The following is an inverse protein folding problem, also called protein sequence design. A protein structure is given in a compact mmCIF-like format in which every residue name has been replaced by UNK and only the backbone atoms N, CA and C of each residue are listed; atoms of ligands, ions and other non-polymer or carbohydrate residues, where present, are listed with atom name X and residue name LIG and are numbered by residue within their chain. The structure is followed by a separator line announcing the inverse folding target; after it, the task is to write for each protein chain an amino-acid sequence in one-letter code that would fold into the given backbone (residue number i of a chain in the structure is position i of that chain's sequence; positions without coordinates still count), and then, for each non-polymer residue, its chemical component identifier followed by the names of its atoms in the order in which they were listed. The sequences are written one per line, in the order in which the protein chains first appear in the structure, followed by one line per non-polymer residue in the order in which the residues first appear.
data_IF_023678589362
#
_entry.id   IF_023678589362
#
_cell.length_a   1.000
_cell.length_b   1.000
_cell.length_c   1.000
_cell.angle_alpha   90.00
_cell.angle_beta   90.00
_cell.angle_gamma   90.00
#
_symmetry.space_group_name_H-M   'P 1'
#
loop_
_entity.id
_entity.type
_entity.pdbx_description
1 polymer ?
#
# COMPACT_ATOMS: atom_id res chain seq x y z
N UNK A 1 4.97 -9.99 0.40
CA UNK A 1 4.17 -8.91 1.04
C UNK A 1 4.95 -8.85 2.34
N UNK A 2 5.16 -7.58 3.01
CA UNK A 2 5.96 -7.66 4.38
C UNK A 2 4.68 -7.71 6.00
N UNK A 3 4.40 -8.79 5.76
CA UNK A 3 2.83 -8.85 7.15
C UNK A 3 3.48 -8.22 8.84
N UNK A 4 5.07 -7.51 8.60
CA UNK A 4 5.04 -7.13 9.58
C UNK A 4 4.99 -5.83 9.76
N UNK A 5 5.24 -5.08 8.53
CA UNK A 5 5.03 -3.87 8.45
C UNK A 5 3.40 -3.45 8.72
N UNK A 6 2.37 -4.04 8.18
CA UNK A 6 1.12 -4.32 7.60
C UNK A 6 0.63 -4.02 9.32
N UNK A 7 1.03 -5.33 9.64
CA UNK A 7 1.11 -5.91 11.48
C UNK A 7 1.16 -4.04 12.13
N UNK A 8 2.67 -3.49 12.29
CA UNK A 8 2.82 -2.74 12.97
C UNK A 8 2.32 -1.07 12.37
N UNK A 9 2.07 -0.80 11.57
CA UNK A 9 0.87 0.02 10.67
C UNK A 9 -0.59 0.13 11.66
N UNK A 10 -0.91 -1.14 11.86
CA UNK A 10 -2.38 -1.14 12.13
C UNK A 10 -2.58 -1.32 13.31
N UNK A 11 -1.43 -1.79 14.33
CA UNK A 11 -1.36 -1.33 15.90
C UNK A 11 -1.17 0.35 16.18
N UNK A 12 -0.09 0.76 15.45
CA UNK A 12 0.07 2.43 15.86
C UNK A 12 -0.95 2.96 14.97
N UNK A 13 -1.88 2.85 14.06
CA UNK A 13 -2.90 3.35 13.72
C UNK A 13 -4.26 3.18 14.93
N UNK A 14 -4.44 1.62 15.73
CA UNK A 14 -5.43 1.75 16.48
C UNK A 14 -5.02 2.54 17.95
N UNK A 15 -3.59 2.61 18.28
CA UNK A 15 -2.99 3.31 19.22
C UNK A 15 -3.06 4.39 19.11
N UNK A 16 -3.01 4.96 18.33
CA UNK A 16 -3.59 6.81 17.80
C UNK A 16 -4.78 7.09 17.78
N UNK A 17 -5.57 6.30 17.42
CA UNK A 17 -7.19 6.10 17.12
C UNK A 17 -7.62 6.24 18.89
N UNK A 18 -7.27 5.43 19.63
CA UNK A 18 -7.39 5.54 21.12
C UNK A 18 -7.14 6.71 22.08
N UNK A 19 -5.76 7.08 21.67
CA UNK A 19 -5.79 8.16 22.01
C UNK A 19 -6.28 9.29 21.83
N UNK A 20 -6.74 9.67 20.31
CA UNK A 20 -7.38 10.94 20.07
C UNK A 20 -9.13 10.90 20.53
N UNK A 21 -9.48 9.10 20.80
CA UNK A 21 -11.19 8.79 21.38
C UNK A 21 -10.66 9.64 22.44
N UNK A 22 -9.65 9.43 23.47
CA UNK A 22 -9.64 9.55 24.91
C UNK A 22 -9.62 10.81 25.22
N UNK A 23 -8.89 11.69 24.03
CA UNK A 23 -8.42 13.10 24.50
C UNK A 23 -9.92 13.69 23.81
N UNK A 24 -10.51 13.68 22.91
CA UNK A 24 -11.91 13.76 22.65
C UNK A 24 -12.88 13.46 23.81
N UNK A 25 -13.33 12.58 24.25
CA UNK A 25 -14.11 12.11 25.80
C UNK A 25 -13.80 13.60 26.72
N UNK A 26 -12.30 13.26 27.37
CA UNK A 26 -11.77 14.25 28.22
C UNK A 26 -12.06 15.64 27.78
N UNK A 27 -11.87 16.27 26.19
CA UNK A 27 -12.30 17.59 26.01
C UNK A 27 -13.75 17.93 26.11
N UNK A 28 -14.56 16.60 25.89
CA UNK A 28 -16.08 16.81 26.18
C UNK A 28 -16.57 16.72 27.45
N UNK A 29 -16.14 15.92 28.58
CA UNK A 29 -16.20 16.05 30.02
C UNK A 29 -16.15 17.16 30.75
N UNK A 30 -14.95 18.33 30.04
CA UNK A 30 -14.26 18.94 31.12
C UNK A 30 -14.35 20.65 30.47
N UNK A 31 -15.28 20.43 29.06
CA UNK A 31 -15.97 21.99 28.43
C UNK A 31 -16.87 22.09 29.27
N UNK A 32 -17.27 23.23 29.57
CA UNK A 32 -18.61 23.67 30.40
C UNK A 32 -19.41 24.24 28.65
N UNK A 33 -20.45 24.02 29.01
CA UNK A 33 -21.37 24.21 27.95
C UNK A 33 -21.48 25.32 27.19
N UNK A 34 -21.32 26.40 28.56
CA UNK A 34 -21.16 27.94 27.47
C UNK A 34 -20.21 28.19 26.67
N UNK A 35 -18.68 27.36 27.30
CA UNK A 35 -17.71 27.02 26.69
C UNK A 35 -18.08 26.54 25.14
N UNK A 36 -18.57 25.81 24.50
CA UNK A 36 -19.58 25.39 23.33
C UNK A 36 -19.96 25.70 22.78
N UNK A 37 -20.70 26.77 23.41
CA UNK A 37 -21.86 28.12 22.45
C UNK A 37 -21.08 29.02 22.12
N UNK A 38 -19.81 29.63 22.64
CA UNK A 38 -18.83 30.26 22.30
C UNK A 38 -18.27 29.75 21.14
N UNK A 39 -17.96 28.59 21.12
CA UNK A 39 -16.67 28.24 20.09
C UNK A 39 -17.47 26.98 19.34
N UNK A 40 -18.35 26.79 18.89
CA UNK A 40 -18.66 25.94 17.96
C UNK A 40 -18.23 25.08 17.14
N UNK A 41 -17.02 26.16 16.09
CA UNK A 41 -16.28 26.29 15.15
C UNK A 41 -15.61 24.81 15.78
N UNK A 42 -14.66 25.00 16.92
CA UNK A 42 -13.76 24.36 17.19
C UNK A 42 -14.03 22.79 18.10
N UNK A 43 -15.57 23.13 18.44
CA UNK A 43 -16.48 21.85 18.53
C UNK A 43 -16.28 20.92 17.47
N UNK A 44 -17.01 21.25 16.32
CA UNK A 44 -16.89 20.51 15.07
C UNK A 44 -15.97 19.98 14.62
N UNK A 45 -14.59 20.83 14.59
CA UNK A 45 -13.28 20.04 14.26
C UNK A 45 -13.11 19.11 15.28
N UNK A 46 -13.28 19.06 16.51
CA UNK A 46 -13.01 17.84 18.17
C UNK A 46 -13.87 17.31 17.23
N UNK A 47 -15.17 17.16 16.66
CA UNK A 47 -15.65 15.95 16.23
C UNK A 47 -15.62 15.07 15.32
N UNK A 48 -14.93 16.56 14.69
CA UNK A 48 -14.54 15.74 12.62
C UNK A 48 -12.77 14.41 13.40
N UNK A 49 -12.37 15.25 14.07
CA UNK A 49 -11.42 14.10 14.36
C UNK A 49 -11.71 12.79 15.29
N UNK A 50 -12.49 12.96 16.04
CA UNK A 50 -12.96 12.07 16.42
C UNK A 50 -13.62 10.79 15.87
N UNK A 51 -14.29 11.32 14.60
CA UNK A 51 -15.07 10.75 13.69
C UNK A 51 -14.04 9.43 13.03
N UNK A 52 -12.80 10.61 12.13
CA UNK A 52 -12.07 10.40 11.59
C UNK A 52 -10.77 9.24 12.40
N UNK A 53 -10.89 9.25 13.94
CA UNK A 53 -10.48 8.38 14.60
C UNK A 53 -10.98 7.14 15.49
N UNK A 54 -12.35 6.87 15.01
CA UNK A 54 -13.18 5.86 14.88
C UNK A 54 -12.62 5.09 13.79
N UNK A 55 -12.73 5.67 12.42
CA UNK A 55 -12.36 5.28 11.04
C UNK A 55 -10.97 4.90 11.18
N UNK A 56 -10.10 5.07 11.77
CA UNK A 56 -8.74 4.68 11.91
C UNK A 56 -8.81 3.54 12.58
N UNK A 57 -9.21 3.81 13.85
CA UNK A 57 -9.42 2.26 14.54
C UNK A 57 -9.75 1.32 13.65
N UNK A 58 -10.82 1.54 12.75
CA UNK A 58 -11.72 -0.05 12.19
C UNK A 58 -10.14 0.05 11.05
N UNK A 59 -10.29 0.28 10.30
CA UNK A 59 -9.02 0.66 9.12
C UNK A 59 -7.78 -0.60 9.74
N UNK A 60 -7.56 -0.39 11.03
CA UNK A 60 -6.30 -0.44 12.06
C UNK A 60 -6.91 -2.23 12.27
N UNK A 61 -8.14 -2.46 12.42
CA UNK A 61 -8.47 -4.00 13.02
C UNK A 61 -8.71 -4.44 11.70
N UNK A 62 -8.72 -4.12 10.24
CA UNK A 62 -9.05 -4.44 9.09
C UNK A 62 -7.65 -5.37 8.92
N UNK A 63 -7.14 -4.18 8.71
CA UNK A 63 -5.34 -4.56 8.25
C UNK A 63 -4.67 -5.61 9.11
N UNK A 64 -5.08 -5.53 10.86
CA UNK A 64 -4.36 -6.64 11.59
C UNK A 64 -4.70 -7.93 11.29
N UNK A 65 -6.64 -8.11 10.59
CA UNK A 65 -6.90 -9.40 10.45
C UNK A 65 -6.32 -10.25 9.00
N UNK A 66 -5.49 -9.37 8.15
CA UNK A 66 -4.75 -9.80 7.26
C UNK A 66 -3.58 -10.27 7.47
N UNK A 67 -3.30 -10.18 8.92
CA UNK A 67 -2.13 -10.96 9.43
C UNK A 67 -1.91 -12.66 8.88
N UNK A 68 -3.25 -12.83 8.93
CA UNK A 68 -2.96 -14.72 8.97
C UNK A 68 -3.88 -15.48 7.25
N UNK A 69 -3.52 -14.06 6.72
CA UNK A 69 -4.06 -14.27 5.17
C UNK A 69 -2.90 -14.68 4.65
N UNK A 70 -3.33 -16.13 3.22
CA UNK A 70 -1.64 -16.31 2.52
C UNK A 70 -1.48 -15.01 1.48
N UNK A 71 -0.28 -15.16 1.01
CA UNK A 71 0.01 -14.10 0.36
C UNK A 71 -0.72 -14.03 -0.67
N UNK A 72 -1.27 -14.80 -1.72
CA UNK A 72 -2.30 -14.66 -3.04
C UNK A 72 -3.37 -14.10 -2.40
N UNK A 73 -4.48 -14.68 -1.02
CA UNK A 73 -5.46 -13.69 -0.44
C UNK A 73 -5.44 -11.95 0.13
N UNK A 74 -4.21 -11.84 0.10
CA UNK A 74 -3.71 -10.52 0.36
C UNK A 74 -3.42 -9.76 -0.86
N UNK A 75 -2.92 -10.30 -2.22
CA UNK A 75 -2.96 -10.05 -3.30
C UNK A 75 -4.33 -9.50 -3.55
N UNK A 76 -5.38 -9.85 -3.78
CA UNK A 76 -6.71 -9.56 -3.61
C UNK A 76 -7.05 -8.48 -3.23
N UNK A 77 -6.59 -8.72 -1.67
CA UNK A 77 -7.03 -7.11 -0.82
C UNK A 77 -6.05 -5.83 -0.92
N UNK A 78 -5.09 -6.32 -2.12
CA UNK A 78 -4.29 -5.12 -2.39
C UNK A 78 -5.47 -3.50 -2.48
N UNK A 79 -6.14 -3.66 -3.46
CA UNK A 79 -6.46 -2.09 -3.44
C UNK A 79 -6.97 -1.27 -2.26
N UNK A 80 -7.74 -2.24 -1.18
CA UNK A 80 -8.08 -2.23 0.25
C UNK A 80 -6.99 -1.86 0.96
N UNK A 81 -5.73 -2.13 1.07
CA UNK A 81 -4.44 -2.18 1.54
C UNK A 81 -3.98 -0.82 0.87
N UNK A 82 -3.97 -0.35 -0.13
CA UNK A 82 -3.85 0.91 -0.64
C UNK A 82 -4.58 2.42 0.19
N UNK A 83 -6.19 1.92 0.07
CA UNK A 83 -6.73 2.35 0.07
C UNK A 83 -6.64 3.36 1.86
N UNK A 84 -6.77 1.85 2.45
CA UNK A 84 -6.26 2.19 4.06
C UNK A 84 -4.84 2.85 4.17
N UNK A 85 -3.94 2.63 3.75
CA UNK A 85 -2.56 3.47 3.48
C UNK A 85 -2.49 5.15 3.26
N UNK A 86 -3.60 5.32 1.87
CA UNK A 86 -4.06 6.80 1.99
C UNK A 86 -4.41 7.32 3.13
N UNK A 87 -5.58 6.98 3.62
CA UNK A 87 -6.33 7.21 4.96
C UNK A 87 -5.03 7.62 5.85
N UNK A 88 -4.66 6.56 5.92
CA UNK A 88 -4.09 6.31 7.43
C UNK A 88 -2.19 7.62 7.09
N UNK A 89 -2.14 8.00 5.99
CA UNK A 89 -1.23 8.79 5.78
C UNK A 89 -1.96 10.17 5.86
N UNK A 90 -3.23 10.03 5.61
CA UNK A 90 -3.26 11.87 6.21
C UNK A 90 -4.35 11.99 7.99
N UNK A 91 -4.59 10.68 8.24
CA UNK A 91 -4.69 10.92 10.08
C UNK A 91 -3.88 10.26 10.84
N UNK A 92 -2.97 9.49 10.46
CA UNK A 92 -1.92 9.01 11.45
C UNK A 92 -0.39 9.11 10.13
N UNK A 93 0.26 9.87 9.93
CA UNK A 93 1.44 9.81 8.96
C UNK A 93 2.71 8.92 9.00
N UNK A 94 2.91 8.64 10.33
CA UNK A 94 3.59 7.36 10.64
C UNK A 94 3.32 5.96 9.96
N UNK A 95 1.45 5.42 10.88
CA UNK A 95 0.85 4.57 10.44
C UNK A 95 0.43 4.46 8.83
N UNK A 96 0.41 5.43 7.79
CA UNK A 96 0.11 5.86 6.51
C UNK A 96 1.95 5.12 5.64
N UNK A 97 2.56 6.14 5.95
CA UNK A 97 4.39 5.82 5.75
C UNK A 97 4.15 4.07 5.62
N UNK A 98 4.41 3.62 7.04
CA UNK A 98 4.46 1.99 6.91
C UNK A 98 3.37 1.00 5.98
N UNK A 99 1.95 1.67 5.99
CA UNK A 99 1.36 1.34 5.29
C UNK A 99 1.39 0.97 3.63
N UNK A 100 1.91 1.89 3.32
CA UNK A 100 2.45 2.49 2.26
C UNK A 100 3.73 1.91 1.97
N UNK A 101 4.65 1.53 2.52
CA UNK A 101 6.11 1.14 2.19
C UNK A 101 5.85 -0.34 2.02
N UNK A 102 4.69 -1.28 2.81
CA UNK A 102 4.31 -2.18 3.18
C UNK A 102 3.64 -2.54 1.35
N UNK A 103 2.70 -1.53 0.73
CA UNK A 103 2.38 -2.05 -0.57
C UNK A 103 3.14 -1.41 -1.41
N UNK A 104 3.59 -1.02 -1.85
CA UNK A 104 5.16 -1.14 -2.72
C UNK A 104 6.25 -2.33 -2.64
N UNK A 105 6.29 -2.60 -1.55
CA UNK A 105 7.12 -3.81 -1.18
C UNK A 105 6.13 -5.56 -1.27
N UNK A 106 4.50 -4.84 -2.05
CA UNK A 106 3.77 -5.90 -2.59
C UNK A 106 4.36 -6.30 -4.27
N UNK A 107 3.81 -5.37 -4.88
CA UNK A 107 4.76 -4.82 -6.42
C UNK A 107 5.96 -5.11 -6.34
N UNK A 108 6.99 -5.10 -5.51
CA UNK A 108 8.21 -5.28 -5.49
C UNK A 108 8.78 -7.19 -5.63
N UNK A 109 7.79 -7.68 -4.43
CA UNK A 109 8.22 -8.75 -4.75
C UNK A 109 7.21 -9.66 -5.50
N UNK A 110 5.97 -9.56 -5.70
CA UNK A 110 5.22 -9.99 -6.54
C UNK A 110 5.07 -9.57 -8.13
N UNK A 111 5.90 -8.76 -8.60
CA UNK A 111 6.12 -8.82 -9.85
C UNK A 111 7.39 -9.94 -10.16
N UNK A 112 7.27 -11.07 -10.65
CA UNK A 112 8.21 -11.78 -10.83
C UNK A 112 9.60 -10.76 -10.94
N UNK A 113 10.27 -11.13 -10.51
CA UNK A 113 11.91 -10.92 -11.63
C UNK A 113 11.30 -11.37 -12.78
N UNK A 114 11.29 -10.78 -13.47
CA UNK A 114 11.54 -10.99 -14.85
C UNK A 114 13.06 -10.30 -13.94
N UNK A 115 13.68 -11.43 -14.26
CA UNK A 115 15.23 -11.62 -14.85
C UNK A 115 15.10 -11.81 -16.51
N UNK A 116 15.10 -10.22 -16.64
CA UNK A 116 14.76 -10.16 -18.30
C UNK A 116 14.56 -11.42 -18.89
N UNK A 117 14.42 -11.90 -19.08
CA UNK A 117 15.19 -12.93 -19.91
C UNK A 117 14.59 -12.14 -21.32
N UNK A 118 16.08 -10.95 -21.11
CA UNK A 118 15.79 -10.01 -22.52
C UNK A 118 16.43 -10.83 -23.56
N UNK A 119 16.76 -11.73 -23.45
CA UNK A 119 16.86 -13.29 -24.68
C UNK A 119 15.89 -13.63 -24.77
N UNK A 120 14.53 -13.53 -24.55
CA UNK A 120 13.22 -14.40 -25.50
C UNK A 120 12.82 -12.79 -26.17
N UNK A 121 12.51 -11.91 -25.60
CA UNK A 121 11.97 -10.98 -26.01
C UNK A 121 12.99 -10.44 -26.87
N UNK A 122 14.41 -10.52 -27.35
CA UNK A 122 15.35 -10.03 -28.23
C UNK A 122 15.36 -10.92 -29.42
N UNK A 123 14.93 -12.37 -29.11
CA UNK A 123 14.37 -13.69 -30.20
C UNK A 123 13.69 -13.34 -30.63
N UNK A 124 12.68 -12.97 -30.20
CA UNK A 124 11.30 -12.61 -30.74
C UNK A 124 11.52 -11.37 -31.62
N UNK A 125 12.31 -10.79 -31.52
CA UNK A 125 11.90 -9.11 -32.03
C UNK A 125 12.83 -9.65 -33.85
N UNK A 126 14.47 -10.19 -32.94
CA UNK A 126 15.27 -11.07 -34.24
C UNK A 126 14.37 -12.00 -35.06
N UNK A 127 13.04 -12.71 -34.55
CA UNK A 127 12.49 -13.48 -35.36
C UNK A 127 11.55 -12.35 -36.54
N UNK A 128 10.86 -11.56 -35.83
CA UNK A 128 9.95 -10.84 -36.46
C UNK A 128 10.89 -9.87 -37.66
N UNK A 129 12.10 -9.96 -37.37
CA UNK A 129 13.02 -9.03 -38.73
C UNK A 129 13.04 -9.99 -39.43
N UNK A 130 13.69 -11.08 -39.55
CA UNK A 130 13.91 -12.48 -40.14
C UNK A 130 12.46 -12.76 -40.89
N UNK A 131 11.33 -12.42 -40.42
CA UNK A 131 10.14 -12.64 -41.23
C UNK A 131 9.48 -11.69 -42.36
N UNK A 132 10.63 -10.16 -42.00
CA UNK A 132 9.70 -9.02 -43.07
C UNK A 132 10.90 -8.96 -43.60
N UNK A 133 12.11 -9.88 -43.96
CA UNK A 133 13.40 -10.04 -44.80
C UNK A 133 14.43 -9.31 -44.56
N UNK A 134 14.04 -8.05 -43.47
CA UNK A 134 15.09 -7.20 -42.84
C UNK A 134 16.49 -7.84 -42.54
N UNK A 135 17.05 -9.19 -42.07
CA UNK A 135 18.18 -10.01 -42.07
C UNK A 135 17.79 -11.61 -42.60
N UNK A 136 19.00 -12.08 -42.62
CA UNK A 136 19.06 -13.60 -43.73
C UNK A 136 18.94 -14.83 -42.23
N UNK A 137 18.13 -15.40 -42.73
CA UNK A 137 18.45 -16.38 -41.69
C UNK A 137 19.89 -16.96 -40.82
N UNK A 138 20.94 -16.86 -41.79
CA UNK A 138 22.59 -16.93 -41.12
C UNK A 138 22.32 -16.13 -39.96
N UNK A 139 22.20 -14.34 -40.12
CA UNK A 139 21.97 -13.69 -39.27
C UNK A 139 21.57 -14.04 -37.91
N UNK A 140 19.91 -14.57 -38.28
CA UNK A 140 19.22 -14.50 -37.46
C UNK A 140 19.85 -15.64 -36.35
N UNK A 141 20.48 -16.65 -36.81
CA UNK A 141 21.17 -18.10 -36.14
C UNK A 141 22.72 -17.12 -35.49
N UNK A 142 23.24 -16.57 -35.98
CA UNK A 142 24.59 -16.21 -35.54
C UNK A 142 23.87 -14.95 -34.01
N UNK A 143 23.40 -14.15 -34.40
CA UNK A 143 22.70 -13.50 -33.40
C UNK A 143 21.86 -14.17 -32.25
N UNK A 144 21.11 -15.00 -32.03
CA UNK A 144 20.81 -15.88 -31.24
C UNK A 144 21.86 -16.52 -30.69
N UNK A 145 22.35 -17.33 -31.42
CA UNK A 145 23.18 -17.88 -30.51
C UNK A 145 24.04 -17.07 -29.63
N UNK A 146 24.41 -15.72 -29.99
CA UNK A 146 25.25 -14.86 -29.20
C UNK A 146 24.37 -14.74 -28.04
N UNK A 147 23.34 -14.57 -27.68
CA UNK A 147 21.99 -14.13 -26.88
C UNK A 147 21.97 -15.10 -25.98
N UNK A 148 22.19 -16.38 -26.53
CA UNK A 148 21.75 -17.50 -25.37
C UNK A 148 22.96 -18.25 -25.14
N UNK A 149 24.59 -18.06 -25.54
CA UNK A 149 25.13 -18.15 -24.91
C UNK A 149 25.83 -17.20 -23.54
N UNK A 150 25.11 -16.46 -22.76
CA UNK A 150 25.47 -15.33 -22.19
C UNK A 150 24.13 -15.66 -21.12
#
# INVERSE_FOLDING_TARGET
MNKKLIHASAIIAIIWGLINVFVFISAHLTMSYFYLLENVQCYIILLLIAIASFILIFGGIILLRYKDLTEEELKEKEKYIFIWSIYFLIVSPIAGILALISYFLIDYKCKPQRIKVGYIDEIVELDELRKEGLISDKEFELKKKKILDI
#
